data_IF_327464235034
#
_entry.id   IF_327464235034
#
_cell.length_a   1.000
_cell.length_b   1.000
_cell.length_c   1.000
_cell.angle_alpha   90.00
_cell.angle_beta   90.00
_cell.angle_gamma   90.00
#
_symmetry.space_group_name_H-M   'P 1'
#
loop_
_entity.id
_entity.type
_entity.pdbx_description
1 polymer ?
#
# COMPACT_ATOMS: atom_id res chain seq x y z
N UNK A 1 -48.36 -5.49 -23.20
CA UNK A 1 -47.72 -6.21 -21.87
C UNK A 1 -46.18 -7.04 -21.62
N UNK A 2 -45.97 -7.50 -22.84
CA UNK A 2 -44.45 -7.90 -23.07
C UNK A 2 -43.53 -6.88 -22.95
N UNK A 3 -43.54 -5.37 -23.52
CA UNK A 3 -42.28 -4.32 -23.49
C UNK A 3 -41.90 -3.80 -21.90
N UNK A 4 -42.91 -4.13 -21.03
CA UNK A 4 -42.85 -4.27 -19.91
C UNK A 4 -41.58 -4.70 -19.07
N UNK A 5 -41.69 -6.34 -19.86
CA UNK A 5 -41.06 -7.30 -18.93
C UNK A 5 -39.55 -7.33 -19.77
N UNK A 6 -39.46 -6.83 -21.08
CA UNK A 6 -38.23 -6.98 -21.90
C UNK A 6 -37.30 -5.66 -21.33
N UNK A 7 -37.67 -4.50 -20.83
CA UNK A 7 -37.50 -3.43 -20.43
C UNK A 7 -36.52 -4.20 -18.79
N UNK A 8 -37.49 -4.78 -18.36
CA UNK A 8 -36.92 -5.19 -16.81
C UNK A 8 -35.76 -5.99 -16.58
N UNK A 9 -35.98 -7.50 -17.71
CA UNK A 9 -34.90 -8.32 -17.93
C UNK A 9 -33.31 -6.99 -18.15
N UNK A 10 -33.48 -6.40 -19.27
CA UNK A 10 -32.78 -5.22 -19.80
C UNK A 10 -31.92 -5.08 -18.84
N UNK A 11 -32.75 -4.14 -17.84
CA UNK A 11 -32.04 -3.46 -16.42
C UNK A 11 -31.70 -4.58 -15.32
N UNK A 12 -32.09 -5.75 -15.73
CA UNK A 12 -31.75 -6.42 -14.74
C UNK A 12 -30.39 -6.78 -14.84
N UNK A 13 -29.88 -7.46 -16.46
CA UNK A 13 -28.87 -7.81 -16.97
C UNK A 13 -28.15 -6.59 -16.88
N UNK A 14 -28.73 -5.24 -16.77
CA UNK A 14 -27.34 -4.18 -16.85
C UNK A 14 -26.95 -4.22 -15.44
N UNK A 15 -27.63 -4.22 -14.48
CA UNK A 15 -27.50 -4.70 -13.20
C UNK A 15 -26.25 -5.45 -12.86
N UNK A 16 -26.98 -6.54 -13.84
CA UNK A 16 -25.89 -7.99 -13.49
C UNK A 16 -24.95 -7.63 -13.88
N UNK A 17 -24.84 -7.06 -15.16
CA UNK A 17 -23.38 -6.42 -15.84
C UNK A 17 -21.92 -5.92 -15.01
N UNK A 18 -22.76 -5.21 -14.59
CA UNK A 18 -22.16 -4.69 -13.36
C UNK A 18 -21.89 -5.12 -11.81
N UNK A 19 -21.67 -6.56 -12.06
CA UNK A 19 -20.91 -7.26 -11.22
C UNK A 19 -19.40 -6.31 -11.48
N UNK A 20 -19.50 -5.35 -10.67
CA UNK A 20 -18.14 -5.15 -10.42
C UNK A 20 -16.69 -6.05 -9.98
N UNK A 21 -15.71 -6.36 -11.29
CA UNK A 21 -14.97 -6.45 -11.25
C UNK A 21 -14.09 -5.60 -9.34
N UNK A 22 -13.86 -6.28 -8.68
CA UNK A 22 -13.48 -6.12 -7.59
C UNK A 22 -11.74 -5.63 -7.07
N UNK A 23 -11.38 -6.13 -8.27
CA UNK A 23 -9.63 -5.99 -8.44
C UNK A 23 -9.43 -4.03 -9.04
N UNK A 24 -8.46 -3.66 -8.06
CA UNK A 24 -8.40 -2.34 -8.90
C UNK A 24 -7.13 -2.63 -10.20
N UNK A 25 -7.40 -1.77 -11.29
CA UNK A 25 -6.48 -1.88 -12.46
C UNK A 25 -5.17 -1.16 -11.74
N UNK A 26 -3.99 -1.81 -12.10
CA UNK A 26 -2.86 -1.45 -12.32
C UNK A 26 -2.79 0.30 -12.25
N UNK A 27 -3.40 0.96 -13.31
CA UNK A 27 -3.27 2.39 -13.12
C UNK A 27 -3.98 2.89 -12.07
N UNK A 28 -4.89 2.44 -11.61
CA UNK A 28 -5.99 2.88 -10.29
C UNK A 28 -4.43 2.62 -9.36
N UNK A 29 -4.20 1.84 -9.07
CA UNK A 29 -2.63 1.32 -8.15
C UNK A 29 -1.80 2.37 -8.05
N UNK A 30 -1.70 2.76 -9.22
CA UNK A 30 -0.74 3.81 -9.71
C UNK A 30 -1.11 5.25 -9.38
N UNK A 31 -2.05 5.61 -9.49
CA UNK A 31 -2.75 6.91 -9.31
C UNK A 31 -3.00 6.79 -7.65
N UNK A 32 -3.45 5.90 -7.04
CA UNK A 32 -3.51 6.17 -5.75
C UNK A 32 -2.06 6.02 -4.83
N UNK A 33 -1.45 5.27 -5.42
CA UNK A 33 0.30 5.53 -4.49
C UNK A 33 1.05 6.90 -4.79
N UNK A 34 0.75 7.44 -6.10
CA UNK A 34 0.92 8.75 -6.26
C UNK A 34 0.50 9.96 -5.44
N UNK A 35 -0.93 9.54 -4.99
CA UNK A 35 -1.43 10.37 -4.31
C UNK A 35 -1.08 10.46 -3.16
N UNK A 36 -1.00 9.31 -2.33
CA UNK A 36 -0.47 9.21 -1.26
C UNK A 36 1.53 9.62 -1.03
N UNK A 37 1.81 9.60 -2.03
CA UNK A 37 3.57 10.14 -2.49
C UNK A 37 3.63 11.39 -1.62
N UNK A 38 2.66 12.20 -3.20
CA UNK A 38 2.13 13.77 -2.87
C UNK A 38 2.27 13.88 -1.59
N UNK A 39 0.74 13.57 -1.20
CA UNK A 39 0.87 13.91 0.49
C UNK A 39 1.58 13.90 1.61
N UNK A 40 2.32 12.60 1.89
CA UNK A 40 3.32 12.73 2.81
C UNK A 40 4.61 13.16 1.85
N UNK A 41 5.16 13.56 0.64
CA UNK A 41 5.90 14.10 0.38
C UNK A 41 5.75 15.96 1.12
N UNK A 42 5.03 16.43 0.69
CA UNK A 42 4.26 18.05 1.15
C UNK A 42 4.10 17.49 2.65
N UNK A 43 4.03 16.81 3.34
CA UNK A 43 3.71 17.01 5.08
C UNK A 43 5.39 17.09 5.77
N UNK A 44 5.89 16.06 5.02
CA UNK A 44 7.51 15.57 5.88
C UNK A 44 8.18 16.28 5.02
N UNK A 45 8.44 16.98 4.13
CA UNK A 45 9.42 17.74 3.17
C UNK A 45 10.72 16.46 2.92
N UNK A 46 9.89 15.33 2.79
CA UNK A 46 11.31 14.50 2.46
C UNK A 46 11.44 14.98 1.12
N UNK A 47 12.80 14.62 0.12
CA UNK A 47 13.41 14.70 -0.71
C UNK A 47 13.04 13.52 -1.49
N UNK A 48 12.94 14.27 -2.80
CA UNK A 48 12.55 13.05 -4.03
C UNK A 48 12.92 11.98 -4.44
N UNK A 49 14.21 12.83 -4.30
CA UNK A 49 15.36 11.80 -5.21
C UNK A 49 15.61 10.73 -3.65
N UNK A 50 16.25 11.47 -2.23
CA UNK A 50 16.17 10.01 -1.62
C UNK A 50 15.04 9.06 -1.49
N UNK A 51 13.39 9.91 -1.70
CA UNK A 51 12.13 8.68 -1.66
C UNK A 51 12.43 7.57 -3.20
N UNK A 52 12.62 7.92 -3.86
CA UNK A 52 12.52 7.47 -4.99
C UNK A 52 13.73 6.17 -5.10
N UNK A 53 14.82 6.81 -3.89
CA UNK A 53 15.97 5.97 -3.55
C UNK A 53 15.72 4.69 -2.76
N UNK A 54 14.65 4.65 -2.29
CA UNK A 54 13.94 3.64 -1.33
C UNK A 54 13.63 1.95 -1.69
N UNK A 55 13.09 2.31 -3.33
CA UNK A 55 12.93 1.22 -4.16
C UNK A 55 14.15 0.01 -4.70
N UNK A 56 15.26 1.19 -4.85
CA UNK A 56 16.80 0.41 -5.42
C UNK A 56 17.92 0.15 -3.76
N UNK A 57 16.90 -0.26 -2.83
CA UNK A 57 17.53 -0.37 -1.52
C UNK A 57 18.47 0.88 -0.71
N UNK A 58 18.27 1.87 -1.27
CA UNK A 58 18.88 2.88 -0.54
C UNK A 58 17.85 3.62 0.51
N UNK A 59 18.90 3.75 1.69
CA UNK A 59 18.13 3.70 3.26
C UNK A 59 19.00 4.83 3.76
N UNK A 60 18.75 6.17 3.62
CA UNK A 60 19.39 7.14 3.82
C UNK A 60 19.09 7.87 5.16
N UNK A 61 20.27 8.09 6.44
CA UNK A 61 19.96 8.57 7.72
C UNK A 61 19.34 9.89 7.85
N UNK A 62 17.80 10.02 7.18
CA UNK A 62 17.54 10.92 6.83
C UNK A 62 16.36 11.03 7.66
N UNK A 63 15.63 12.19 8.57
CA UNK A 63 14.67 12.13 9.32
C UNK A 63 13.52 12.23 8.94
N UNK A 64 13.30 13.17 7.52
CA UNK A 64 12.10 13.62 7.20
C UNK A 64 11.51 12.34 6.18
N UNK A 65 12.68 11.43 5.30
CA UNK A 65 12.54 10.08 4.91
C UNK A 65 12.16 9.33 5.68
N UNK A 66 12.26 9.09 6.79
CA UNK A 66 12.12 8.08 7.21
C UNK A 66 10.32 8.64 8.80
N UNK A 67 10.13 9.80 8.63
CA UNK A 67 8.94 9.96 8.95
C UNK A 67 7.97 10.10 7.36
N UNK A 68 8.55 10.22 5.99
CA UNK A 68 7.90 9.72 4.63
C UNK A 68 7.46 8.36 5.14
N UNK A 69 7.97 7.49 5.94
CA UNK A 69 7.56 6.38 5.88
C UNK A 69 6.58 6.06 6.55
N UNK A 70 6.38 6.63 7.64
CA UNK A 70 5.67 6.58 8.93
C UNK A 70 4.16 7.02 8.02
N UNK A 71 4.58 8.18 7.27
CA UNK A 71 3.31 9.51 6.91
C UNK A 71 2.62 8.16 5.78
N UNK A 72 3.37 7.70 5.13
CA UNK A 72 2.72 6.17 4.28
C UNK A 72 2.02 5.28 4.67
N UNK A 73 2.79 4.87 5.87
CA UNK A 73 1.74 3.51 6.74
C UNK A 73 0.33 3.85 7.51
N UNK A 74 0.62 4.98 8.01
CA UNK A 74 -0.32 6.29 8.83
C UNK A 74 -1.63 6.04 7.80
N UNK A 75 -1.54 7.19 6.25
CA UNK A 75 -2.29 6.95 5.51
C UNK A 75 -3.12 6.13 4.82
N UNK A 76 -2.40 4.55 5.00
CA UNK A 76 -3.08 3.37 5.04
C UNK A 76 -3.29 2.72 5.84
N UNK A 77 -3.14 3.40 7.00
CA UNK A 77 -3.74 2.82 7.95
C UNK A 77 -3.39 1.43 8.79
N UNK A 78 -1.93 1.23 8.15
CA UNK A 78 -1.31 -0.05 8.45
C UNK A 78 0.08 0.36 9.75
N UNK A 79 -0.24 1.61 10.32
CA UNK A 79 0.52 2.00 11.60
C UNK A 79 -0.34 2.84 12.16
N UNK A 80 -0.01 3.10 13.26
CA UNK A 80 -0.71 4.22 14.16
C UNK A 80 0.27 4.92 15.23
N UNK A 81 0.46 5.36 15.96
CA UNK A 81 1.54 6.64 16.85
C UNK A 81 2.21 5.39 17.80
N UNK A 82 1.33 3.85 18.22
CA UNK A 82 1.81 2.89 18.87
C UNK A 82 2.70 1.84 18.00
N UNK A 83 2.20 1.27 17.28
CA UNK A 83 2.12 0.23 17.02
C UNK A 83 1.93 0.17 14.90
N UNK A 84 2.50 -1.49 14.01
CA UNK A 84 2.12 -1.20 13.01
C UNK A 84 0.95 -2.46 13.10
N UNK A 85 0.40 -2.34 12.29
CA UNK A 85 -1.42 -3.09 12.48
C UNK A 85 -0.87 -3.91 11.30
N UNK A 86 -0.22 -5.31 11.95
CA UNK A 86 0.02 -6.09 10.71
C UNK A 86 -1.86 -6.94 9.92
N UNK A 87 -2.44 -7.00 10.43
CA UNK A 87 -3.84 -7.72 9.90
C UNK A 87 -4.26 -6.21 8.61
N UNK A 88 -4.02 -5.36 9.08
CA UNK A 88 -4.36 -4.61 8.33
C UNK A 88 -3.03 -4.31 6.90
N UNK A 89 -2.19 -4.27 7.77
CA UNK A 89 -0.84 -4.62 6.18
C UNK A 89 -1.22 -5.84 5.28
N UNK A 90 -1.91 -6.96 5.70
CA UNK A 90 -2.36 -7.88 4.84
C UNK A 90 -3.95 -7.33 3.93
N UNK A 91 -4.68 -7.27 4.78
CA UNK A 91 -5.41 -6.80 3.97
C UNK A 91 -5.45 -5.89 3.04
N UNK A 92 -4.80 -4.47 3.20
CA UNK A 92 -4.13 -3.51 1.88
C UNK A 92 -3.35 -4.35 0.92
N UNK A 93 -2.49 -5.37 1.47
CA UNK A 93 -2.20 -6.21 0.04
C UNK A 93 -2.84 -6.80 -0.90
N UNK A 94 -3.91 -7.27 0.25
CA UNK A 94 -5.25 -8.07 -0.65
C UNK A 94 -5.85 -7.27 -2.08
N UNK A 95 -5.88 -5.90 -1.14
CA UNK A 95 -7.13 -5.02 -2.03
C UNK A 95 -5.68 -4.49 -3.20
N UNK A 96 -4.70 -4.26 -3.08
CA UNK A 96 -3.94 -3.48 -3.21
C UNK A 96 -3.13 -4.19 -4.90
N UNK A 97 -2.94 -5.45 -4.72
CA UNK A 97 -1.85 -6.52 -5.16
C UNK A 97 -2.29 -7.74 -5.48
N UNK A 98 -2.16 -7.66 -7.29
CA UNK A 98 -2.71 -9.63 -7.56
C UNK A 98 -2.26 -10.73 -6.67
N UNK A 99 -3.05 -11.55 -6.92
CA UNK A 99 -2.94 -12.65 -6.11
C UNK A 99 -1.06 -13.15 -6.39
N UNK A 100 -1.16 -13.34 -7.31
CA UNK A 100 0.29 -14.19 -7.66
C UNK A 100 1.71 -13.07 -6.73
N UNK A 101 1.94 -11.77 -6.65
CA UNK A 101 2.80 -11.46 -5.68
C UNK A 101 2.12 -11.55 -4.14
N UNK A 102 0.98 -11.73 -3.42
CA UNK A 102 0.47 -11.20 -2.24
C UNK A 102 0.99 -12.46 -1.20
N UNK A 103 1.12 -13.80 -1.69
CA UNK A 103 2.32 -14.72 -1.08
C UNK A 103 3.32 -13.99 -0.58
N UNK A 104 4.25 -13.40 -1.31
CA UNK A 104 5.48 -12.86 -0.85
C UNK A 104 4.95 -11.95 -0.27
N UNK A 105 4.35 -10.88 -0.28
CA UNK A 105 4.49 -9.84 0.36
C UNK A 105 3.97 -10.20 1.78
N UNK A 106 2.83 -11.07 1.82
CA UNK A 106 2.71 -11.64 3.08
C UNK A 106 3.65 -11.77 3.48
N UNK A 107 4.56 -12.66 3.06
CA UNK A 107 5.62 -13.22 3.69
C UNK A 107 6.48 -12.71 4.86
N UNK A 108 6.97 -11.91 3.80
CA UNK A 108 7.89 -9.96 4.35
C UNK A 108 7.17 -9.76 5.55
N UNK A 109 6.11 -9.29 5.40
CA UNK A 109 4.98 -8.77 6.37
C UNK A 109 4.90 -9.78 7.69
N UNK A 110 5.34 -10.41 7.52
CA UNK A 110 5.30 -11.69 8.83
C UNK A 110 6.84 -12.12 9.20
N UNK A 111 7.86 -11.26 8.63
CA UNK A 111 9.12 -11.58 8.62
C UNK A 111 9.58 -10.07 9.21
N UNK A 112 8.81 -9.41 8.95
CA UNK A 112 9.61 -7.91 9.06
C UNK A 112 8.71 -6.88 10.41
N UNK A 113 7.21 -7.04 10.65
CA UNK A 113 6.62 -6.45 11.88
C UNK A 113 7.29 -6.62 13.03
N UNK A 114 8.23 -8.06 13.74
CA UNK A 114 9.13 -7.70 14.40
C UNK A 114 10.30 -7.39 14.68
N UNK A 115 10.71 -6.58 13.29
CA UNK A 115 11.89 -6.24 13.13
C UNK A 115 12.18 -4.63 13.42
N UNK A 116 11.08 -4.04 13.34
CA UNK A 116 10.53 -2.75 13.84
C UNK A 116 10.23 -2.38 15.32
N UNK A 117 11.38 -2.65 16.07
CA UNK A 117 11.73 -2.24 17.52
C UNK A 117 12.23 -0.74 17.66
N UNK A 118 12.45 -0.01 17.23
CA UNK A 118 12.41 1.46 17.54
C UNK A 118 10.94 1.86 18.20
N UNK A 119 10.82 2.68 19.54
CA UNK A 119 10.20 3.25 20.02
C UNK A 119 9.72 4.68 19.68
N UNK A 120 10.39 5.21 18.19
CA UNK A 120 10.68 6.33 17.13
C UNK A 120 9.64 5.53 16.46
N UNK A 121 8.30 6.22 15.83
CA UNK A 121 7.44 6.01 14.80
C UNK A 121 7.76 5.93 13.68
N UNK A 122 8.47 6.95 13.09
CA UNK A 122 9.53 7.23 12.14
C UNK A 122 10.79 6.20 11.81
N UNK A 123 11.66 5.90 12.56
CA UNK A 123 12.44 4.61 12.68
C UNK A 123 11.62 3.73 12.63
N UNK A 124 10.74 3.13 13.36
CA UNK A 124 10.17 1.81 13.32
C UNK A 124 9.20 1.19 11.83
N UNK A 125 8.62 2.70 11.58
CA UNK A 125 8.52 2.36 10.11
C UNK A 125 9.50 2.39 8.87
N UNK A 126 10.37 3.16 9.04
CA UNK A 126 11.57 2.56 8.23
C UNK A 126 12.35 1.24 8.62
N UNK A 127 12.47 0.41 9.62
CA UNK A 127 12.55 -0.27 9.88
C UNK A 127 12.15 -1.62 8.96
N UNK A 128 10.83 -1.65 9.31
CA UNK A 128 9.98 -2.30 8.41
C UNK A 128 9.99 -1.99 7.17
N UNK A 129 10.12 -0.66 6.39
CA UNK A 129 10.32 -0.74 5.06
C UNK A 129 11.27 -1.07 4.76
N UNK A 130 12.52 -0.70 5.52
CA UNK A 130 13.77 -1.27 5.34
C UNK A 130 13.98 -3.01 5.01
N UNK A 131 12.93 -3.33 6.14
CA UNK A 131 13.44 -4.98 5.91
C UNK A 131 12.51 -6.07 4.90
N UNK A 132 11.45 -5.05 4.54
CA UNK A 132 10.24 -6.11 3.56
C UNK A 132 11.79 -5.30 2.10
N UNK A 133 12.33 -4.37 2.06
CA UNK A 133 12.88 -3.95 0.38
C UNK A 133 13.73 -4.93 0.81
N UNK A 134 14.63 -5.14 1.84
CA UNK A 134 15.78 -6.45 1.47
C UNK A 134 15.34 -8.29 1.78
N UNK A 135 14.40 -8.59 2.38
CA UNK A 135 13.64 -9.80 2.24
C UNK A 135 13.37 -10.28 1.17
N UNK A 136 12.55 -9.22 0.16
CA UNK A 136 12.15 -9.37 -0.88
C UNK A 136 12.27 -7.77 -2.17
N UNK A 137 13.32 -7.82 -2.67
CA UNK A 137 13.58 -6.38 -3.92
C UNK A 137 12.84 -6.59 -4.67
N UNK A 138 12.09 -7.36 -5.36
CA UNK A 138 11.45 -7.95 -7.01
C UNK A 138 10.11 -7.73 -6.55
N UNK A 139 9.33 -8.08 -5.42
CA UNK A 139 8.34 -8.06 -4.84
C UNK A 139 7.91 -6.76 -4.17
N UNK A 140 8.78 -5.78 -3.73
CA UNK A 140 8.75 -4.53 -2.91
C UNK A 140 8.74 -3.79 -3.37
N UNK A 141 7.62 -2.96 -3.18
CA UNK A 141 6.52 -2.22 -3.80
C UNK A 141 6.16 -1.00 -2.28
N UNK A 142 6.18 0.38 -2.71
CA UNK A 142 6.52 1.97 -1.49
C UNK A 142 5.92 2.49 -2.64
N UNK A 143 5.07 3.52 -2.15
CA UNK A 143 4.68 4.81 -2.56
C UNK A 143 5.70 5.70 -2.86
#
# INVERSE_FOLDING_TARGET
MHARWFFLIFLFTYLSLHRADCAMTLEQMEKVAKGFRNNCMSKTGADSAAVDGIKKGQFPDDHNVKCYAYCIMKVMRTMNDANIDKDMLIKQIEIFFPEDLQARLKATTEKCVPQATSSDKCEAAYQYVQCTQQADPDAFFFP
#
